data_IF_455028276818
#
_entry.id   IF_455028276818
#
_cell.length_a   1.000
_cell.length_b   1.000
_cell.length_c   1.000
_cell.angle_alpha   90.00
_cell.angle_beta   90.00
_cell.angle_gamma   90.00
#
_symmetry.space_group_name_H-M   'P 1'
#
loop_
_entity.id
_entity.type
_entity.pdbx_description
1 polymer ?
#
# COMPACT_ATOMS: atom_id res chain seq x y z
N UNK A 1 -2.69 -20.38 -14.66
CA UNK A 1 -1.51 -20.49 -14.16
C UNK A 1 -1.15 -20.55 -12.45
N UNK A 2 -0.66 -21.00 -11.87
CA UNK A 2 -0.50 -20.47 -10.51
C UNK A 2 0.48 -19.56 -10.10
N UNK A 3 0.43 -18.31 -9.62
CA UNK A 3 1.33 -17.47 -9.75
C UNK A 3 2.10 -17.39 -8.74
N UNK A 4 1.78 -17.57 -7.30
CA UNK A 4 2.46 -17.89 -6.35
C UNK A 4 2.72 -19.72 -5.67
N UNK A 5 4.06 -19.54 -6.10
CA UNK A 5 3.74 -21.74 -5.31
C UNK A 5 4.57 -21.02 -3.30
N UNK A 6 4.83 -22.09 -3.10
CA UNK A 6 5.42 -21.77 -1.69
C UNK A 6 7.19 -21.48 -1.86
N UNK A 7 7.75 -22.02 -2.95
CA UNK A 7 9.32 -21.57 -3.84
C UNK A 7 9.28 -19.94 -3.68
N UNK A 8 8.31 -19.67 -4.43
CA UNK A 8 8.00 -17.72 -5.09
C UNK A 8 7.91 -17.41 -3.73
N UNK A 9 6.79 -17.72 -2.96
CA UNK A 9 6.68 -17.18 -1.70
C UNK A 9 7.97 -16.73 -0.52
N UNK A 10 8.86 -18.12 -0.63
CA UNK A 10 10.20 -17.87 0.05
C UNK A 10 11.10 -16.80 -0.27
N UNK A 11 11.05 -16.89 -2.00
CA UNK A 11 11.87 -16.51 -2.58
C UNK A 11 11.65 -14.90 -2.53
N UNK A 12 10.49 -14.23 -2.78
CA UNK A 12 10.04 -13.15 -2.51
C UNK A 12 10.46 -12.57 -0.89
N UNK A 13 10.29 -13.57 0.19
CA UNK A 13 10.76 -12.95 1.67
C UNK A 13 12.89 -12.78 1.58
N UNK A 14 12.86 -13.94 1.20
CA UNK A 14 14.69 -14.31 1.65
C UNK A 14 15.73 -14.02 0.83
N UNK A 15 15.06 -13.92 -0.80
CA UNK A 15 16.12 -14.07 -1.96
C UNK A 15 16.70 -12.37 -2.13
N UNK A 16 15.88 -11.49 -1.67
CA UNK A 16 16.47 -10.09 -2.05
C UNK A 16 16.50 -9.51 0.08
N UNK A 17 17.70 -9.84 0.79
CA UNK A 17 18.29 -9.15 2.11
C UNK A 17 17.91 -7.95 2.05
N UNK A 18 17.81 -7.17 0.94
CA UNK A 18 17.44 -5.89 1.79
C UNK A 18 16.06 -5.03 1.65
N UNK A 19 15.53 -6.19 1.45
CA UNK A 19 13.90 -5.92 1.32
C UNK A 19 13.30 -6.64 2.09
N UNK A 20 13.79 -7.31 2.91
CA UNK A 20 13.43 -8.53 4.32
C UNK A 20 11.93 -7.59 4.97
N UNK A 21 12.17 -6.46 5.15
CA UNK A 21 10.97 -5.70 5.79
C UNK A 21 10.23 -4.76 5.19
N UNK A 22 10.11 -5.14 4.06
CA UNK A 22 8.82 -4.51 2.76
C UNK A 22 9.04 -5.54 1.75
N UNK A 23 9.65 -6.40 1.03
CA UNK A 23 9.20 -7.15 0.31
C UNK A 23 7.62 -7.72 0.06
N UNK A 24 6.69 -7.72 1.04
CA UNK A 24 5.30 -7.81 0.82
C UNK A 24 4.72 -6.65 0.43
N UNK A 25 4.96 -5.55 0.76
CA UNK A 25 4.19 -4.40 0.30
C UNK A 25 4.16 -4.14 -1.25
N UNK A 26 5.98 -4.72 -1.69
CA UNK A 26 6.31 -4.11 -3.04
C UNK A 26 5.43 -5.31 -3.83
N UNK A 27 5.43 -6.35 -3.93
CA UNK A 27 4.65 -7.71 -4.06
C UNK A 27 3.17 -7.28 -3.86
N UNK A 28 3.08 -7.17 -3.14
CA UNK A 28 1.16 -6.64 -3.26
C UNK A 28 0.87 -5.98 -4.00
N UNK A 29 1.87 -4.68 -4.71
CA UNK A 29 1.47 -3.25 -5.01
C UNK A 29 1.99 -3.98 -6.46
N UNK A 30 2.98 -4.73 -7.10
CA UNK A 30 3.02 -5.26 -7.98
C UNK A 30 1.81 -6.23 -8.79
N UNK A 31 1.46 -6.93 -7.55
CA UNK A 31 0.19 -8.13 -8.06
C UNK A 31 -1.33 -7.16 -8.25
N UNK A 32 -1.19 -6.32 -7.15
CA UNK A 32 -2.66 -5.30 -7.91
C UNK A 32 -2.45 -4.84 -9.14
N UNK A 33 -1.02 -4.44 -9.94
CA UNK A 33 -1.30 -3.43 -10.87
C UNK A 33 -0.78 -4.83 -11.81
N UNK A 34 -0.86 -5.89 -12.13
CA UNK A 34 -0.28 -6.74 -12.86
C UNK A 34 -2.19 -7.86 -12.82
N UNK A 35 -2.98 -7.17 -11.96
CA UNK A 35 -4.28 -7.34 -11.95
C UNK A 35 -4.12 -8.92 -11.26
N UNK A 36 -3.88 -9.76 -10.36
CA UNK A 36 -3.79 -10.93 -9.55
C UNK A 36 -3.94 -11.00 -7.98
N UNK A 37 -5.47 -10.02 -8.04
CA UNK A 37 -6.13 -10.59 -6.61
C UNK A 37 -5.93 -11.40 -5.66
N UNK A 38 -6.36 -12.74 -6.40
CA UNK A 38 -6.34 -13.84 -6.14
C UNK A 38 -5.35 -14.00 -5.09
N UNK A 39 -3.93 -13.50 -5.46
CA UNK A 39 -2.69 -13.66 -4.86
C UNK A 39 -2.14 -13.16 -3.61
N UNK A 40 -3.11 -11.95 -3.51
CA UNK A 40 -2.60 -10.96 -2.54
C UNK A 40 -2.86 -12.15 -0.70
N UNK A 41 -3.82 -12.88 -0.70
CA UNK A 41 -3.83 -13.80 0.69
C UNK A 41 -2.68 -14.41 1.15
N UNK A 42 -2.25 -14.61 -0.17
CA UNK A 42 -0.96 -15.56 0.03
C UNK A 42 0.26 -15.23 0.48
N UNK A 43 -0.09 -13.54 -0.07
CA UNK A 43 1.65 -12.48 0.43
C UNK A 43 1.25 -12.16 1.96
N UNK A 44 -0.15 -11.96 2.11
CA UNK A 44 -0.09 -11.52 3.47
C UNK A 44 -0.12 -12.38 4.49
N UNK A 45 -0.66 -13.98 4.30
CA UNK A 45 -0.52 -15.12 5.18
C UNK A 45 1.14 -15.45 5.57
N UNK A 46 1.78 -15.24 4.48
CA UNK A 46 3.29 -15.32 4.52
C UNK A 46 4.25 -14.36 5.61
N UNK A 47 3.78 -13.04 4.73
CA UNK A 47 4.49 -12.11 5.37
C UNK A 47 3.98 -11.73 7.25
N UNK A 48 2.63 -12.02 7.38
CA UNK A 48 2.14 -12.18 8.84
C UNK A 48 2.95 -13.15 9.76
N UNK A 49 3.39 -14.27 9.26
CA UNK A 49 4.47 -15.23 9.90
C UNK A 49 5.72 -14.93 10.00
N UNK A 50 6.10 -14.49 9.01
CA UNK A 50 7.74 -14.28 8.21
C UNK A 50 7.97 -13.13 8.80
N UNK A 51 7.66 -12.07 9.33
CA UNK A 51 7.61 -11.21 9.81
C UNK A 51 8.01 -10.98 11.62
N UNK A 52 7.68 -12.35 11.79
CA UNK A 52 7.69 -12.67 13.41
C UNK A 52 9.19 -13.48 13.38
N UNK A 53 9.65 -13.76 12.53
CA UNK A 53 10.86 -14.20 12.42
C UNK A 53 12.21 -13.31 12.65
N UNK A 54 13.67 -13.66 12.30
CA UNK A 54 14.71 -12.47 12.06
C UNK A 54 15.28 -12.69 10.69
N UNK A 55 16.05 -11.79 10.21
CA UNK A 55 16.36 -11.97 9.19
C UNK A 55 17.36 -13.13 9.18
N UNK A 56 17.60 -13.91 7.74
CA UNK A 56 18.98 -15.28 7.92
C UNK A 56 19.93 -14.41 7.95
N UNK A 57 20.82 -14.91 8.81
CA UNK A 57 22.00 -14.73 9.56
C UNK A 57 22.86 -15.38 8.71
N UNK A 58 22.69 -16.58 7.68
CA UNK A 58 22.99 -17.50 7.78
C UNK A 58 22.84 -17.96 6.06
N UNK A 59 24.15 -17.81 5.35
CA UNK A 59 24.36 -18.45 3.92
C UNK A 59 23.58 -19.62 3.87
N UNK A 60 22.98 -20.36 4.10
CA UNK A 60 22.09 -21.06 3.80
C UNK A 60 20.96 -20.82 2.97
N UNK A 61 21.03 -21.43 2.00
CA UNK A 61 19.46 -21.32 1.02
C UNK A 61 18.49 -21.07 1.46
N UNK A 62 17.34 -20.56 2.42
CA UNK A 62 16.53 -21.05 2.68
C UNK A 62 15.18 -21.52 1.64
N UNK A 63 15.84 -21.03 0.39
CA UNK A 63 14.95 -21.14 -0.59
C UNK A 63 14.28 -22.55 -0.64
N UNK A 64 14.88 -23.65 -0.49
CA UNK A 64 15.00 -25.11 -0.37
C UNK A 64 14.77 -25.82 0.97
N UNK A 65 14.86 -24.89 1.86
CA UNK A 65 14.30 -25.41 3.73
C UNK A 65 13.05 -26.16 3.45
N UNK A 66 13.04 -26.87 4.03
CA UNK A 66 11.58 -28.15 3.84
C UNK A 66 10.66 -27.36 5.02
N UNK A 67 11.57 -26.76 5.83
CA UNK A 67 10.35 -25.97 7.01
C UNK A 67 9.94 -24.67 6.59
N UNK A 68 10.77 -24.13 5.79
CA UNK A 68 10.04 -22.54 5.32
C UNK A 68 9.31 -22.97 3.85
N UNK A 69 9.41 -24.03 3.35
CA UNK A 69 8.59 -23.99 2.55
C UNK A 69 7.19 -24.83 2.71
N UNK A 70 6.80 -25.53 4.07
CA UNK A 70 5.71 -26.08 4.82
C UNK A 70 5.07 -25.11 5.46
N UNK A 71 6.22 -24.17 5.86
CA UNK A 71 5.48 -22.46 6.59
C UNK A 71 4.65 -21.34 5.44
N UNK A 72 5.26 -21.94 4.20
CA UNK A 72 4.90 -20.97 3.37
C UNK A 72 3.68 -21.82 2.47
N UNK A 73 3.80 -23.18 2.07
CA UNK A 73 2.19 -23.24 1.95
C UNK A 73 1.39 -23.72 2.69
N UNK A 74 1.49 -23.70 4.13
CA UNK A 74 0.44 -23.66 5.43
C UNK A 74 -0.28 -22.08 5.44
N UNK A 75 0.59 -21.37 5.03
CA UNK A 75 0.11 -20.05 4.71
C UNK A 75 -1.07 -19.38 3.77
N UNK A 76 -0.54 -20.51 2.43
CA UNK A 76 -1.26 -20.46 1.27
C UNK A 76 -2.52 -21.16 2.04
N UNK A 77 -2.35 -22.75 2.06
CA UNK A 77 -3.69 -23.10 2.64
C UNK A 77 -4.64 -22.42 3.64
N UNK A 78 -4.37 -21.29 4.87
CA UNK A 78 -4.83 -20.82 5.49
C UNK A 78 -5.78 -19.33 4.84
N UNK A 79 -4.57 -19.09 3.92
CA UNK A 79 -5.65 -17.65 2.96
C UNK A 79 -6.62 -18.09 2.24
N UNK A 80 -6.68 -19.81 1.38
CA UNK A 80 -7.82 -19.98 0.66
C UNK A 80 -8.91 -20.63 1.86
N UNK A 81 -8.27 -20.54 2.76
CA UNK A 81 -9.20 -21.13 4.42
C UNK A 81 -9.95 -20.38 5.08
N UNK A 82 -9.20 -18.96 4.67
CA UNK A 82 -9.62 -17.61 5.20
C UNK A 82 -10.73 -16.98 4.28
N UNK A 83 -10.56 -17.11 2.79
CA UNK A 83 -11.46 -16.57 2.06
C UNK A 83 -13.19 -17.46 1.68
N UNK A 84 -12.56 -18.87 1.96
CA UNK A 84 -14.03 -19.43 2.16
C UNK A 84 -14.78 -19.79 3.33
N UNK A 85 -13.86 -19.45 5.27
CA UNK A 85 -15.05 -18.93 6.04
C UNK A 85 -15.37 -17.14 6.18
N UNK A 86 -14.81 -16.04 5.02
CA UNK A 86 -15.57 -14.79 4.88
C UNK A 86 -17.17 -15.49 4.48
N UNK A 87 -16.57 -16.41 3.59
CA UNK A 87 -17.60 -16.59 2.48
C UNK A 87 -19.16 -16.99 3.18
N UNK A 88 -18.85 -17.55 4.26
CA UNK A 88 -20.00 -18.18 5.09
C UNK A 88 -20.16 -17.31 6.14
N UNK A 89 -19.47 -15.71 6.57
CA UNK A 89 -19.66 -15.21 7.76
C UNK A 89 -18.71 -15.72 9.26
N UNK A 90 -17.88 -16.81 8.75
CA UNK A 90 -17.24 -16.92 10.27
C UNK A 90 -15.84 -15.57 10.26
N UNK A 91 -16.11 -15.72 11.77
CA UNK A 91 -14.75 -15.01 12.27
C UNK A 91 -13.77 -15.48 12.32
N UNK A 92 -12.87 -14.66 11.37
CA UNK A 92 -11.25 -15.31 10.84
C UNK A 92 -10.32 -14.65 12.26
N UNK A 93 -10.13 -16.26 12.79
CA UNK A 93 -9.29 -16.67 13.95
C UNK A 93 -7.30 -15.79 13.71
N UNK A 94 -6.75 -15.60 14.44
CA UNK A 94 -5.52 -15.14 14.54
C UNK A 94 -4.38 -15.97 14.13
N UNK A 95 -3.18 -15.26 12.80
CA UNK A 95 -2.37 -16.32 12.42
C UNK A 95 -1.10 -16.41 13.06
N UNK A 96 -0.70 -17.33 13.74
CA UNK A 96 0.38 -17.43 14.23
C UNK A 96 1.24 -18.60 13.53
N UNK A 97 2.30 -18.74 13.86
CA UNK A 97 3.41 -19.56 13.62
C UNK A 97 2.89 -20.41 15.03
N UNK A 98 2.68 -22.29 13.73
CA UNK A 98 2.38 -23.07 14.59
C UNK A 98 3.58 -23.77 15.61
N UNK A 99 2.94 -24.19 16.82
CA UNK A 99 4.28 -24.12 18.23
C UNK A 99 4.75 -25.66 17.37
N UNK A 100 4.66 -26.53 16.39
CA UNK A 100 5.15 -27.87 15.94
C UNK A 100 6.40 -27.09 15.19
N UNK A 101 6.50 -25.89 15.00
CA UNK A 101 8.02 -24.87 14.08
C UNK A 101 9.37 -24.42 15.12
N UNK A 102 8.39 -24.44 16.26
CA UNK A 102 9.37 -23.74 16.86
C UNK A 102 10.67 -23.80 17.47
N UNK A 103 11.15 -25.30 17.30
CA UNK A 103 12.69 -25.33 16.88
C UNK A 103 13.31 -25.90 15.43
N UNK A 104 12.45 -26.11 14.42
CA UNK A 104 12.37 -26.92 13.43
C UNK A 104 12.79 -25.45 11.90
N UNK A 105 12.28 -24.53 12.24
CA UNK A 105 12.56 -23.68 11.85
C UNK A 105 14.23 -22.97 11.49
N UNK A 106 14.91 -22.63 10.39
CA UNK A 106 15.91 -22.10 10.24
C UNK A 106 16.42 -21.02 10.62
N UNK A 107 15.51 -20.13 11.06
CA UNK A 107 15.87 -18.93 11.22
C UNK A 107 14.94 -18.60 12.82
N UNK A 108 15.39 -17.72 14.18
CA UNK A 108 14.95 -18.19 15.66
C UNK A 108 13.46 -16.98 15.27
N UNK A 109 12.97 -16.66 16.25
CA UNK A 109 11.58 -15.91 17.02
C UNK A 109 11.70 -14.57 17.36
N UNK A 110 11.90 -13.25 16.50
CA UNK A 110 12.12 -12.14 16.68
C UNK A 110 11.20 -11.71 17.83
N UNK A 111 10.10 -12.16 18.19
CA UNK A 111 9.20 -11.71 19.70
C UNK A 111 8.68 -13.05 20.27
N UNK A 112 8.83 -12.63 21.91
CA UNK A 112 8.57 -13.63 22.95
C UNK A 112 7.15 -13.44 23.54
N UNK A 113 6.59 -11.95 23.26
CA UNK A 113 5.24 -11.43 24.05
C UNK A 113 4.10 -11.30 22.84
N UNK A 114 2.89 -11.81 23.47
CA UNK A 114 1.66 -11.78 22.68
C UNK A 114 1.32 -10.17 21.86
N UNK A 115 1.54 -8.97 22.76
CA UNK A 115 1.60 -7.68 22.36
C UNK A 115 2.10 -7.48 21.07
N UNK A 116 3.65 -7.83 20.97
CA UNK A 116 4.39 -7.51 20.44
C UNK A 116 4.37 -8.30 18.74
N UNK A 117 3.47 -9.39 18.73
CA UNK A 117 3.48 -10.46 17.97
C UNK A 117 2.56 -9.42 17.33
N UNK A 118 1.53 -8.68 17.95
CA UNK A 118 0.02 -8.57 17.56
C UNK A 118 0.39 -7.32 16.91
N UNK A 119 1.37 -6.25 17.64
CA UNK A 119 1.77 -5.32 17.01
C UNK A 119 2.04 -5.11 15.74
N UNK A 120 3.15 -6.44 15.37
CA UNK A 120 4.18 -6.49 14.22
C UNK A 120 3.11 -7.04 13.46
N UNK A 121 1.99 -7.87 13.13
CA UNK A 121 0.69 -8.41 12.61
C UNK A 121 -0.06 -6.82 12.29
N UNK A 122 -0.35 -6.66 12.95
CA UNK A 122 -1.03 -4.98 12.78
C UNK A 122 -0.07 -4.24 11.75
N UNK A 123 0.81 -3.78 12.12
CA UNK A 123 1.87 -3.11 11.38
C UNK A 123 1.77 -3.46 9.75
N UNK A 124 2.17 -5.25 9.44
CA UNK A 124 2.29 -5.31 8.13
C UNK A 124 0.83 -5.62 7.52
N UNK A 125 -0.29 -5.76 8.40
CA UNK A 125 -1.71 -5.15 7.89
C UNK A 125 -1.88 -3.63 7.37
N UNK A 126 -1.38 -3.25 7.97
CA UNK A 126 -1.80 -1.06 7.74
C UNK A 126 -0.74 -1.31 6.94
N UNK A 127 0.77 -1.39 6.52
CA UNK A 127 1.51 -1.02 5.29
C UNK A 127 0.92 -1.96 4.05
N UNK A 128 0.53 -3.01 4.28
CA UNK A 128 -0.05 -3.64 2.91
C UNK A 128 -1.02 -2.74 2.64
N UNK A 129 -2.07 -2.51 3.25
CA UNK A 129 -3.39 -1.70 2.93
C UNK A 129 -2.69 0.01 2.31
N UNK A 130 -1.92 0.36 3.00
CA UNK A 130 -1.52 1.82 2.28
C UNK A 130 -0.52 1.40 0.84
N UNK A 131 0.34 0.46 0.86
CA UNK A 131 1.13 0.08 -0.55
C UNK A 131 -0.04 0.23 -1.59
N UNK A 132 -0.96 -0.84 -1.56
CA UNK A 132 -1.89 -1.19 -2.54
C UNK A 132 -3.26 0.28 -2.75
N UNK A 133 -3.34 0.98 -1.89
CA UNK A 133 -3.89 2.73 -1.60
C UNK A 133 -2.74 3.34 -2.69
N UNK A 134 -1.97 3.83 -2.31
CA UNK A 134 -0.72 4.37 -2.65
C UNK A 134 -0.67 4.39 -4.73
N UNK A 135 -0.72 2.81 -4.63
CA UNK A 135 -0.89 2.88 -6.16
C UNK A 135 -2.28 2.69 -7.03
N UNK A 136 -3.53 3.07 -6.51
CA UNK A 136 -4.50 3.03 -7.22
C UNK A 136 -3.93 4.29 -8.04
N UNK A 137 -3.92 5.62 -8.60
CA UNK A 137 -3.80 6.67 -9.01
C UNK A 137 -2.73 5.74 -10.45
N UNK A 138 -2.20 4.73 -10.08
CA UNK A 138 -0.99 4.31 -11.05
C UNK A 138 -1.56 2.94 -11.84
N UNK A 139 -2.33 1.97 -10.77
CA UNK A 139 -2.99 0.78 -11.66
C UNK A 139 -4.51 1.35 -11.85
N UNK A 140 -5.32 2.45 -11.36
CA UNK A 140 -6.47 2.39 -11.70
C UNK A 140 -6.85 1.90 -10.38
N UNK A 141 -8.43 2.61 -10.10
CA UNK A 141 -9.21 2.27 -8.93
C UNK A 141 -9.76 0.68 -8.69
N UNK A 142 -9.89 0.36 -9.51
CA UNK A 142 -10.75 -1.03 -9.66
C UNK A 142 -9.56 -1.80 -9.77
N UNK A 143 -8.36 -2.07 -9.51
CA UNK A 143 -7.44 -2.78 -9.15
C UNK A 143 -7.03 -3.12 -8.13
N UNK A 144 -6.99 -1.56 -7.43
CA UNK A 144 -6.81 -1.43 -5.77
C UNK A 144 -7.94 -1.83 -5.40
N UNK A 145 -9.32 -1.86 -5.42
CA UNK A 145 -10.84 -1.84 -5.10
C UNK A 145 -10.65 -3.78 -4.82
N UNK A 146 -10.14 -4.51 -6.29
CA UNK A 146 -10.31 -6.16 -5.93
C UNK A 146 -9.15 -6.03 -4.87
N UNK A 147 -8.16 -5.71 -4.75
CA UNK A 147 -6.62 -6.00 -4.32
C UNK A 147 -6.92 -5.96 -2.67
N UNK A 148 -7.82 -4.84 -2.49
CA UNK A 148 -7.92 -4.27 -1.00
C UNK A 148 -9.20 -4.98 -0.33
N UNK A 149 -9.71 -5.78 -1.39
CA UNK A 149 -11.26 -6.79 -1.32
C UNK A 149 -10.58 -8.11 -0.79
N UNK A 150 -9.91 -8.47 -1.65
CA UNK A 150 -9.21 -9.71 -1.01
C UNK A 150 -7.64 -9.60 0.13
N UNK A 151 -7.17 -8.87 0.32
CA UNK A 151 -6.69 -8.78 1.58
C UNK A 151 -7.95 -8.70 2.89
N UNK A 152 -9.11 -7.72 2.70
CA UNK A 152 -9.96 -7.87 3.51
C UNK A 152 -10.38 -9.19 3.74
N UNK A 153 -10.70 -9.78 3.16
CA UNK A 153 -12.01 -11.38 3.28
C UNK A 153 -10.59 -12.63 3.93
N UNK A 154 -9.00 -12.12 3.77
CA UNK A 154 -8.03 -12.71 4.70
C UNK A 154 -7.77 -12.35 5.93
N UNK A 155 -8.28 -11.48 6.21
CA UNK A 155 -7.69 -10.35 7.39
C UNK A 155 -8.64 -11.52 8.79
N UNK A 156 -7.48 -11.61 9.89
CA UNK A 156 -7.56 -11.93 11.01
C UNK A 156 -8.66 -10.80 11.82
N UNK A 157 -9.85 -10.87 12.08
CA UNK A 157 -10.63 -10.02 12.83
C UNK A 157 -10.08 -9.22 13.70
N UNK A 158 -8.95 -9.38 14.60
CA UNK A 158 -8.10 -8.62 15.71
C UNK A 158 -7.27 -7.69 14.45
N UNK A 159 -6.81 -7.49 13.37
CA UNK A 159 -6.30 -6.51 13.11
C UNK A 159 -6.81 -6.44 11.92
N UNK A 160 -8.28 -6.18 11.71
CA UNK A 160 -9.13 -5.07 10.46
C UNK A 160 -8.75 -3.68 11.00
N UNK A 161 -8.78 -2.81 9.89
CA UNK A 161 -8.63 -1.66 9.84
C UNK A 161 -9.78 -1.01 11.14
N UNK A 162 -9.31 -0.08 11.50
CA UNK A 162 -10.52 0.87 11.87
C UNK A 162 -11.35 1.39 11.01
N UNK A 163 -12.46 1.88 11.99
CA UNK A 163 -13.55 2.79 10.88
C UNK A 163 -13.30 3.93 10.59
N UNK A 164 -12.44 4.93 11.11
CA UNK A 164 -11.78 6.18 10.87
C UNK A 164 -10.59 5.89 9.93
N UNK A 165 -10.30 6.69 9.00
CA UNK A 165 -9.55 6.86 8.21
C UNK A 165 -7.92 7.21 8.93
N UNK A 166 -7.17 6.60 8.74
CA UNK A 166 -5.60 6.77 9.34
C UNK A 166 -5.40 8.15 8.71
N UNK A 167 -5.95 8.50 7.23
CA UNK A 167 -5.20 9.61 7.28
C UNK A 167 -5.63 11.19 7.26
N UNK A 168 -5.43 12.09 7.77
CA UNK A 168 -6.53 13.41 8.39
C UNK A 168 -7.15 13.62 7.08
N UNK A 169 -8.56 13.45 7.16
CA UNK A 169 -9.74 13.98 6.57
C UNK A 169 -9.90 15.39 6.47
N UNK A 170 -10.15 15.96 5.32
CA UNK A 170 -9.53 17.76 4.71
C UNK A 170 -10.96 18.54 5.34
N UNK A 171 -12.26 17.11 5.03
CA UNK A 171 -13.27 17.41 5.80
C UNK A 171 -14.13 16.46 6.01
N UNK A 172 -14.96 16.87 7.77
CA UNK A 172 -15.86 16.04 8.24
C UNK A 172 -17.34 16.11 8.24
N UNK A 173 -17.91 15.15 7.32
CA UNK A 173 -18.87 15.34 7.83
C UNK A 173 -20.14 14.40 8.33
N UNK A 174 -21.15 15.01 8.79
CA UNK A 174 -22.19 14.54 9.95
C UNK A 174 -21.89 15.26 10.93
N UNK A 175 -21.16 16.41 11.65
CA UNK A 175 -20.70 17.07 12.21
C UNK A 175 -21.14 18.58 12.33
N UNK A 176 -22.16 18.78 11.62
CA UNK A 176 -22.98 20.09 12.07
C UNK A 176 -23.89 20.22 13.43
N UNK A 177 -24.02 21.15 13.62
CA UNK A 177 -24.61 21.25 14.72
C UNK A 177 -25.85 21.34 14.54
N UNK A 178 -27.15 20.19 15.08
CA UNK A 178 -28.28 20.49 14.79
C UNK A 178 -29.10 21.92 15.28
N UNK A 179 -29.10 23.05 15.81
CA UNK A 179 -28.82 24.46 15.45
C UNK A 179 -29.43 25.04 13.78
N UNK A 180 -28.19 24.38 12.89
CA UNK A 180 -27.53 25.22 12.18
C UNK A 180 -28.17 24.50 10.72
N UNK A 181 -29.31 23.26 10.98
CA UNK A 181 -29.79 22.63 9.96
C UNK A 181 -31.47 22.86 10.30
N UNK A 182 -31.64 23.29 10.88
CA UNK A 182 -32.90 24.32 11.09
C UNK A 182 -33.23 25.25 10.66
N UNK A 183 -33.99 25.72 9.85
CA UNK A 183 -33.98 26.89 8.48
C UNK A 183 -34.68 27.86 9.75
N UNK A 184 -35.60 27.69 10.72
CA UNK A 184 -36.83 28.78 11.17
C UNK A 184 -36.78 27.74 12.94
N UNK A 185 -36.18 29.23 13.68
CA UNK A 185 -37.06 29.16 15.07
C UNK A 185 -38.62 29.26 15.49
N UNK A 186 -39.48 28.66 16.11
CA UNK A 186 -41.06 28.92 16.33
C UNK A 186 -41.05 30.39 16.83
N UNK A 187 -40.01 31.41 16.98
CA UNK A 187 -40.27 32.31 17.00
C UNK A 187 -40.28 33.42 15.95
N UNK A 188 -39.79 32.79 14.93
CA UNK A 188 -39.10 33.53 13.84
C UNK A 188 -37.98 35.14 14.37
N UNK A 189 -36.96 34.51 15.18
CA UNK A 189 -36.45 35.69 15.79
C UNK A 189 -34.68 35.90 14.84
N UNK A 190 -34.24 34.24 14.36
CA UNK A 190 -33.27 34.06 13.22
C UNK A 190 -33.28 35.02 11.90
N UNK A 191 -32.04 36.17 11.86
CA UNK A 191 -32.00 36.96 10.92
C UNK A 191 -31.42 35.82 9.61
N UNK A 192 -32.13 36.09 8.48
CA UNK A 192 -30.88 35.33 7.44
C UNK A 192 -29.38 35.28 7.30
N UNK A 193 -29.08 36.47 7.65
CA UNK A 193 -27.78 36.43 7.83
C UNK A 193 -26.58 35.90 8.80
N UNK A 194 -27.58 35.04 9.95
CA UNK A 194 -26.38 34.30 10.52
C UNK A 194 -26.49 32.47 10.62
N UNK A 195 -27.17 32.40 9.43
CA UNK A 195 -27.25 31.05 8.62
C UNK A 195 -26.22 30.71 8.16
N UNK A 196 -25.13 29.47 8.33
CA UNK A 196 -24.38 28.92 7.51
C UNK A 196 -25.05 28.08 6.66
N UNK A 197 -24.30 27.89 5.46
CA UNK A 197 -25.20 27.02 4.46
C UNK A 197 -24.62 26.00 4.38
N UNK A 198 -25.41 24.77 5.05
CA UNK A 198 -25.43 23.42 5.02
C UNK A 198 -25.63 22.78 3.55
N UNK A 199 -24.88 21.92 3.20
CA UNK A 199 -25.17 20.76 2.22
C UNK A 199 -25.51 19.31 2.53
N UNK A 200 -26.22 18.89 1.60
CA UNK A 200 -26.32 17.51 1.94
C UNK A 200 -24.99 16.64 1.08
N UNK A 201 -24.76 15.51 1.71
CA UNK A 201 -23.54 14.46 1.39
C UNK A 201 -23.93 13.47 1.37
N UNK A 202 -23.43 12.40 0.78
CA UNK A 202 -23.35 10.82 0.85
C UNK A 202 -22.95 10.16 1.72
N UNK A 203 -22.23 11.48 2.53
CA UNK A 203 -21.28 10.98 4.34
C UNK A 203 -22.21 11.82 5.17
N UNK A 204 -23.20 12.49 5.14
CA UNK A 204 -23.95 13.41 5.75
C UNK A 204 -23.66 15.15 5.69
N UNK A 205 -24.40 15.31 6.41
CA UNK A 205 -24.07 17.17 6.14
C UNK A 205 -22.88 17.89 6.39
N UNK A 206 -22.57 18.58 5.15
CA UNK A 206 -21.25 19.90 5.67
C UNK A 206 -21.80 21.40 5.79
N UNK A 207 -20.58 21.49 5.78
CA UNK A 207 -20.51 23.49 5.59
C UNK A 207 -19.25 23.45 5.66
N UNK A 208 -18.40 25.15 5.26
CA UNK A 208 -17.59 25.46 5.11
C UNK A 208 -17.12 25.45 6.83
N UNK A 209 -16.82 25.60 7.79
CA UNK A 209 -16.65 25.36 9.19
C UNK A 209 -15.95 24.21 9.44
N UNK A 210 -16.72 22.82 8.66
CA UNK A 210 -16.15 21.80 8.66
C UNK A 210 -14.74 21.42 7.83
N UNK A 211 -14.61 22.13 7.18
CA UNK A 211 -12.93 22.28 6.27
C UNK A 211 -12.03 22.78 6.92
N UNK A 212 -11.08 21.58 6.93
CA UNK A 212 -10.10 22.28 7.84
C UNK A 212 -8.65 22.35 7.07
N UNK A 213 -8.51 24.18 6.87
CA UNK A 213 -7.55 24.60 5.75
C UNK A 213 -6.38 23.80 6.31
N UNK A 214 -5.36 23.62 7.80
CA UNK A 214 -4.45 23.59 7.83
C UNK A 214 -4.32 21.85 6.78
N UNK A 215 -4.87 20.93 7.06
CA UNK A 215 -4.60 19.64 6.66
C UNK A 215 -4.41 20.08 4.83
N UNK A 216 -5.02 21.01 4.14
CA UNK A 216 -4.83 21.75 2.72
C UNK A 216 -3.61 22.21 2.76
N UNK A 217 -3.19 23.08 3.53
CA UNK A 217 -1.81 23.87 3.30
C UNK A 217 -1.00 22.31 3.80
N UNK A 218 -0.75 21.21 4.68
CA UNK A 218 0.26 20.47 5.20
C UNK A 218 0.28 19.83 3.80
N UNK A 219 -0.80 19.27 3.50
CA UNK A 219 -0.92 18.55 1.77
C UNK A 219 0.10 19.22 1.24
N UNK A 220 -0.38 20.39 0.48
CA UNK A 220 0.36 21.41 -0.36
C UNK A 220 2.06 21.45 -0.41
N UNK A 221 1.88 21.62 1.14
CA UNK A 221 3.80 21.95 1.36
C UNK A 221 3.88 20.45 1.10
N UNK A 222 4.14 19.59 1.94
CA UNK A 222 4.58 18.16 1.73
C UNK A 222 4.32 17.47 0.42
N UNK A 223 3.50 17.57 -0.43
CA UNK A 223 3.52 17.36 -1.68
C UNK A 223 4.80 18.50 -2.80
N UNK A 224 4.60 19.05 -2.38
CA UNK A 224 5.53 19.70 -3.48
C UNK A 224 7.12 19.45 -2.72
N UNK A 225 7.26 19.35 -1.69
CA UNK A 225 8.78 18.75 -0.97
C UNK A 225 8.61 16.95 -2.07
N UNK A 226 7.90 16.47 -1.62
CA UNK A 226 8.35 15.06 -2.78
C UNK A 226 8.17 15.31 -3.80
N UNK A 227 7.68 16.52 -4.25
CA UNK A 227 7.78 16.53 -6.08
C UNK A 227 9.27 16.62 -6.51
N UNK A 228 9.69 18.26 -5.43
CA UNK A 228 10.55 18.23 -5.75
C UNK A 228 12.12 16.79 -5.59
N UNK A 229 12.05 16.16 -4.59
CA UNK A 229 12.90 15.04 -4.42
C UNK A 229 12.83 14.07 -5.38
N UNK A 230 11.94 13.99 -5.83
CA UNK A 230 11.46 12.77 -7.03
C UNK A 230 11.88 13.37 -8.50
N UNK A 231 11.98 14.61 -9.07
CA UNK A 231 11.94 14.79 -10.50
C UNK A 231 13.45 15.76 -10.20
N UNK A 232 13.44 17.00 -8.72
CA UNK A 232 14.70 17.34 -8.99
C UNK A 232 14.80 18.48 -9.79
N UNK A 233 15.95 18.55 -10.91
CA UNK A 233 16.07 19.66 -11.57
C UNK A 233 14.96 19.79 -12.81
N UNK A 234 14.16 18.26 -13.11
CA UNK A 234 13.41 18.57 -14.18
C UNK A 234 11.97 18.40 -13.48
N UNK A 235 11.88 18.71 -12.07
CA UNK A 235 10.42 18.95 -11.86
C UNK A 235 9.96 19.85 -12.60
N UNK A 236 9.94 21.38 -12.86
CA UNK A 236 9.49 22.01 -13.56
C UNK A 236 9.14 21.63 -15.19
N UNK A 237 9.84 21.04 -16.11
CA UNK A 237 9.64 20.46 -16.97
C UNK A 237 8.93 19.26 -17.11
N UNK A 238 8.70 18.42 -15.68
CA UNK A 238 7.70 17.66 -15.98
C UNK A 238 5.79 18.37 -15.59
N UNK A 239 6.21 19.07 -14.39
CA UNK A 239 5.03 19.75 -14.33
C UNK A 239 4.23 20.60 -15.66
N UNK A 240 5.45 21.22 -16.20
CA UNK A 240 4.74 21.65 -17.44
C UNK A 240 4.44 21.39 -18.25
N UNK A 241 4.94 19.86 -18.67
CA UNK A 241 4.29 19.23 -19.67
C UNK A 241 2.90 18.57 -19.58
N UNK A 242 2.55 17.75 -18.59
CA UNK A 242 1.33 17.83 -17.58
C UNK A 242 0.30 18.87 -17.97
N UNK A 243 0.65 20.38 -17.09
CA UNK A 243 -0.20 21.67 -17.70
C UNK A 243 -0.23 21.81 -18.70
N UNK A 244 0.34 21.64 -20.12
CA UNK A 244 0.20 22.02 -20.89
C UNK A 244 -0.56 21.30 -22.01
N UNK A 245 -0.28 19.70 -21.54
CA UNK A 245 -1.34 18.83 -22.09
C UNK A 245 -2.45 19.47 -21.87
N UNK A 246 -2.67 19.28 -20.53
CA UNK A 246 -4.34 19.59 -19.93
C UNK A 246 -4.38 19.92 -18.39
N UNK A 247 -4.51 21.15 -17.95
CA UNK A 247 -4.42 21.96 -16.67
C UNK A 247 -4.36 21.42 -16.01
N UNK A 248 -5.97 20.58 -15.94
CA UNK A 248 -6.33 19.61 -14.92
C UNK A 248 -5.69 18.30 -14.48
N UNK A 249 -5.20 17.49 -15.83
CA UNK A 249 -4.00 16.37 -15.28
C UNK A 249 -3.08 17.05 -14.22
N UNK A 250 -2.19 18.32 -14.32
CA UNK A 250 -1.64 18.87 -12.74
C UNK A 250 -2.28 18.88 -11.86
N UNK A 251 -3.36 19.94 -11.82
CA UNK A 251 -4.34 20.09 -10.62
C UNK A 251 -4.69 18.68 -9.76
N UNK A 252 -4.99 17.67 -10.64
CA UNK A 252 -5.64 15.98 -9.89
C UNK A 252 -4.28 15.42 -9.59
N UNK A 253 -3.13 15.69 -10.22
CA UNK A 253 -1.38 15.16 -9.78
C UNK A 253 -1.37 15.86 -8.57
N UNK A 254 -1.27 16.88 -8.63
CA UNK A 254 -0.38 17.41 -7.28
C UNK A 254 -1.40 17.79 -6.35
N UNK A 255 -2.58 17.71 -6.23
CA UNK A 255 -3.54 18.00 -5.20
C UNK A 255 -4.28 16.61 -5.03
N UNK A 256 -4.33 15.78 -5.27
CA UNK A 256 -4.75 14.53 -5.25
C UNK A 256 -4.16 13.35 -5.20
N UNK A 257 -3.15 13.21 -5.75
CA UNK A 257 -2.18 12.07 -5.49
C UNK A 257 -0.70 12.37 -4.78
N UNK A 258 0.07 13.58 -5.43
CA UNK A 258 0.99 13.86 -4.61
C UNK A 258 1.34 14.09 -3.46
N UNK A 259 0.26 15.04 -3.10
CA UNK A 259 0.26 16.39 -1.96
C UNK A 259 -0.74 14.89 -0.79
N UNK A 260 -1.93 14.33 -1.08
CA UNK A 260 -2.35 14.21 -0.09
C UNK A 260 -2.34 12.62 0.01
N UNK A 261 -1.55 12.28 -1.45
CA UNK A 261 -1.61 10.43 -0.85
C UNK A 261 -0.10 10.45 -0.55
N UNK A 262 0.50 10.11 -1.74
CA UNK A 262 2.00 9.63 -1.98
C UNK A 262 2.79 10.00 -0.68
N UNK A 263 2.89 11.94 -0.48
CA UNK A 263 3.55 12.14 0.62
C UNK A 263 3.46 11.74 1.78
N UNK A 264 2.28 11.07 2.04
CA UNK A 264 2.07 10.59 3.73
C UNK A 264 3.33 9.66 3.90
N UNK A 265 3.97 9.84 4.97
CA UNK A 265 4.86 8.54 5.57
C UNK A 265 4.29 8.14 7.47
N UNK A 266 3.29 8.92 7.85
CA UNK A 266 3.09 7.87 8.57
C UNK A 266 2.93 6.53 9.20
N UNK A 267 2.75 5.31 7.50
CA UNK A 267 2.48 4.14 7.99
C UNK A 267 3.74 3.11 6.73
N UNK A 268 4.01 3.74 5.88
CA UNK A 268 4.98 3.60 5.09
C UNK A 268 6.18 4.65 4.69
N UNK A 269 7.47 4.88 4.93
CA UNK A 269 8.02 5.85 4.84
C UNK A 269 8.12 6.31 3.28
N UNK A 270 8.75 7.64 3.28
CA UNK A 270 9.32 8.23 1.73
C UNK A 270 9.78 7.35 0.73
N UNK A 271 11.16 6.18 1.50
CA UNK A 271 11.87 5.72 0.82
C UNK A 271 10.54 4.59 0.70
N UNK A 272 10.08 3.77 1.56
CA UNK A 272 9.27 2.60 0.44
C UNK A 272 7.87 2.89 -0.23
N UNK A 273 7.44 4.52 -0.06
CA UNK A 273 6.76 4.75 -1.15
C UNK A 273 7.38 5.05 -2.50
N UNK A 274 8.59 5.16 -2.15
CA UNK A 274 9.57 4.97 -3.62
C UNK A 274 9.36 3.84 -4.36
N UNK A 275 9.49 2.94 -3.61
CA UNK A 275 9.43 1.31 -4.29
C UNK A 275 8.18 1.34 -4.53
N UNK A 276 7.28 1.23 -3.80
CA UNK A 276 6.28 0.80 -4.32
C UNK A 276 5.75 1.33 -5.59
N UNK A 277 6.17 2.73 -6.14
CA UNK A 277 5.65 3.30 -6.94
C UNK A 277 6.18 2.67 -7.70
N UNK A 278 7.73 2.39 -7.99
CA UNK A 278 8.96 1.94 -9.15
C UNK A 278 7.98 0.30 -9.32
N UNK A 279 7.92 -0.19 -8.02
CA UNK A 279 7.12 -1.76 -8.51
C UNK A 279 5.80 -1.60 -8.86
N UNK A 280 4.77 -0.65 -9.03
CA UNK A 280 3.77 0.04 -9.64
C UNK A 280 4.16 0.19 -11.19
N UNK A 281 4.84 1.31 -11.56
CA UNK A 281 5.14 1.82 -12.73
C UNK A 281 5.76 0.59 -14.11
N UNK A 282 6.94 -0.35 -13.04
CA UNK A 282 7.52 -1.46 -14.06
C UNK A 282 6.66 -2.20 -15.00
N UNK A 283 5.38 -2.66 -14.46
CA UNK A 283 4.91 -3.93 -15.29
C UNK A 283 3.54 -2.94 -16.56
N UNK A 284 3.72 -1.60 -16.25
CA UNK A 284 2.60 -0.58 -17.12
C UNK A 284 3.83 0.06 -18.61
N UNK A 285 4.96 -0.52 -18.67
CA UNK A 285 5.45 -0.12 -20.00
C UNK A 285 5.78 1.50 -19.69
N UNK A 286 6.07 2.36 -18.81
CA UNK A 286 5.80 4.13 -18.84
C UNK A 286 7.46 4.53 -18.23
N UNK A 287 8.65 3.92 -18.75
CA UNK A 287 10.04 3.95 -18.92
C UNK A 287 9.84 5.83 -18.34
N UNK A 288 9.47 6.87 -19.16
CA UNK A 288 9.81 8.49 -18.62
C UNK A 288 9.73 8.58 -17.63
N UNK A 289 8.20 7.76 -16.92
CA UNK A 289 7.88 8.42 -15.59
C UNK A 289 8.96 6.99 -14.14
N UNK A 290 8.98 6.39 -14.90
CA UNK A 290 9.74 5.06 -13.89
C UNK A 290 11.35 5.64 -13.65
N UNK A 291 12.39 6.25 -14.75
CA UNK A 291 13.61 6.84 -14.53
C UNK A 291 13.76 8.18 -13.53
N UNK A 292 11.76 8.65 -13.25
CA UNK A 292 11.98 9.85 -12.11
C UNK A 292 11.96 9.43 -11.47
N UNK A 293 11.05 8.14 -10.55
CA UNK A 293 11.02 7.87 -9.54
C UNK A 293 12.28 6.60 -9.17
N UNK A 294 12.89 5.93 -10.17
CA UNK A 294 14.26 5.42 -9.46
C UNK A 294 15.23 6.08 -9.42
N UNK A 295 15.43 7.44 -9.57
CA UNK A 295 16.48 8.66 -9.47
C UNK A 295 15.46 9.19 -8.49
N UNK A 296 14.24 9.38 -7.95
CA UNK A 296 13.79 9.59 -6.50
C UNK A 296 13.54 8.88 -5.51
N UNK A 297 14.03 7.71 -5.64
CA UNK A 297 14.25 6.61 -4.51
C UNK A 297 15.62 6.97 -4.51
N UNK A 298 16.86 6.87 -4.93
CA UNK A 298 18.15 7.54 -4.62
C UNK A 298 18.38 8.51 -4.08
N UNK A 299 17.31 9.84 -4.07
CA UNK A 299 17.33 10.69 -3.62
C UNK A 299 16.73 10.83 -2.00
N UNK A 300 15.59 10.02 -1.83
CA UNK A 300 15.07 9.38 -0.69
C UNK A 300 15.70 8.58 0.49
N UNK A 301 16.94 8.37 0.21
CA UNK A 301 18.35 7.42 0.41
C UNK A 301 18.18 5.96 0.51
N UNK A 302 17.33 5.42 -1.16
CA UNK A 302 17.78 4.35 -1.38
C UNK A 302 19.08 3.83 -1.79
N UNK A 303 19.38 3.07 -1.65
CA UNK A 303 20.76 2.29 -1.96
C UNK A 303 20.59 1.98 -3.69
N UNK A 304 21.63 2.01 -4.47
CA UNK A 304 21.49 0.94 -5.80
C UNK A 304 21.04 -0.43 -5.69
N UNK A 305 21.40 -1.10 -5.14
CA UNK A 305 20.95 -1.95 -4.41
C UNK A 305 19.83 -2.52 -4.04
N UNK A 306 18.81 -1.97 -3.17
CA UNK A 306 17.92 -2.19 -2.86
C UNK A 306 16.81 -1.77 -3.75
N UNK A 307 17.15 -0.86 -4.67
CA UNK A 307 16.81 -0.16 -6.54
C UNK A 307 16.66 -1.34 -7.19
N UNK A 308 17.69 -2.27 -7.29
CA UNK A 308 18.10 -3.12 -8.30
C UNK A 308 16.89 -4.65 -7.61
N UNK A 309 17.11 -4.62 -6.06
CA UNK A 309 16.40 -5.57 -5.68
C UNK A 309 14.71 -5.51 -5.93
N UNK A 310 14.41 -4.29 -5.85
CA UNK A 310 13.02 -4.26 -6.28
C UNK A 310 12.52 -4.37 -7.30
N UNK A 311 13.18 -3.97 -8.71
CA UNK A 311 13.43 -3.68 -9.71
C UNK A 311 13.12 -5.81 -10.15
N UNK A 312 13.98 -6.56 -9.79
CA UNK A 312 14.18 -7.74 -9.66
C UNK A 312 12.87 -8.71 -9.25
N UNK A 313 12.37 -8.07 -8.11
CA UNK A 313 11.37 -8.57 -7.25
C UNK A 313 10.04 -8.33 -8.17
N UNK A 314 9.78 -7.58 -8.89
CA UNK A 314 8.88 -6.85 -9.34
C UNK A 314 8.81 -7.73 -10.79
N UNK A 315 9.81 -7.81 -11.50
CA UNK A 315 10.34 -8.54 -12.65
C UNK A 315 9.64 -10.24 -12.49
N UNK A 316 10.05 -10.79 -11.31
CA UNK A 316 9.83 -12.54 -10.78
C UNK A 316 8.35 -12.66 -11.03
N UNK A 317 7.52 -11.51 -10.39
CA UNK A 317 6.51 -11.28 -10.48
C UNK A 317 5.68 -11.01 -11.74
N UNK A 318 6.10 -10.47 -12.42
CA UNK A 318 5.43 -10.01 -13.48
C UNK A 318 5.69 -11.22 -14.64
N UNK A 319 7.11 -12.28 -15.00
CA UNK A 319 7.61 -13.68 -15.20
C UNK A 319 6.26 -14.69 -14.96
N UNK A 320 5.85 -14.39 -13.18
CA UNK A 320 5.12 -15.60 -13.01
C UNK A 320 3.73 -14.97 -13.21
N UNK A 321 3.31 -13.94 -13.82
CA UNK A 321 1.97 -14.02 -14.03
C UNK A 321 1.61 -14.09 -15.46
N UNK A 322 2.98 -14.28 -16.49
CA UNK A 322 2.16 -14.77 -17.87
C UNK A 322 1.91 -13.90 -18.98
N UNK A 323 1.65 -12.42 -18.46
CA UNK A 323 1.42 -11.55 -19.40
C UNK A 323 2.52 -10.92 -19.76
N UNK A 324 2.56 -10.40 -21.25
CA UNK A 324 3.32 -9.75 -22.04
C UNK A 324 3.37 -7.70 -21.63
N UNK A 325 4.65 -7.45 -20.43
CA UNK A 325 4.39 -6.28 -19.72
C UNK A 325 4.82 -5.08 -20.73
N UNK A 326 5.80 -5.67 -21.49
CA UNK A 326 6.76 -4.64 -22.09
C UNK A 326 7.21 -4.70 -24.09
N UNK A 327 6.91 -3.48 -24.49
CA UNK A 327 7.15 -3.89 -26.25
C UNK A 327 7.92 -3.60 -26.90
N UNK A 328 9.41 -3.50 -25.74
CA UNK A 328 10.46 -3.90 -26.71
C UNK A 328 11.25 -4.89 -25.60
N UNK A 329 10.68 -6.16 -24.69
CA UNK A 329 11.38 -6.85 -23.88
C UNK A 329 11.42 -6.29 -22.75
N UNK A 330 11.81 -6.72 -22.22
CA UNK A 330 12.20 -6.67 -20.17
C UNK A 330 13.39 -5.65 -19.81
N UNK A 331 14.34 -6.25 -21.55
CA UNK A 331 16.02 -5.35 -21.30
C UNK A 331 15.64 -3.51 -21.27
N UNK A 332 14.00 -3.35 -22.13
CA UNK A 332 14.21 -2.06 -22.54
C UNK A 332 13.65 -1.06 -20.70
N UNK A 333 12.98 -1.78 -19.88
CA UNK A 333 12.60 -1.07 -18.73
C UNK A 333 14.25 -0.73 -18.08
N UNK A 334 13.65 1.20 -17.68
CA UNK A 334 14.61 1.96 -17.25
C UNK A 334 15.37 1.38 -16.50
N UNK A 335 16.68 1.48 -15.90
CA UNK A 335 17.60 1.24 -15.25
C UNK A 335 17.75 3.10 -14.77
N UNK A 336 18.89 2.77 -13.44
CA UNK A 336 19.37 3.59 -13.05
C UNK A 336 20.77 4.22 -13.69
#
# INVERSE_FOLDING_TARGET
MVVLTAERLVKLAYYYPSLYNNWYILASSALAVVNQPQEIGKVFHFALKQQLLEASLVDKPLLTDPFMLKLAEDSIASALKYDEFTAIGINLPDILVPYSYHDKLPVPFKYNRSEDIHAAQSAVANRMREAILKVAPIAGLPKSINALTALRKVTPNSIRPDLKPRRPCVLTPGHVASSDLVQEDFAGTRFESDIIPTYDTMEGPVSVELVNPRIILDNTVRGSDLWLVIYGKIGTRVKNQMYNAYPDLWQYAYNNVYGPLLSYTEIISAKETSFVVVSALIPQDVNPTLKGHLKGALNQGATKEEIESVCSLTFDLCDWSGNDFWKNAKESVAKL
#
